data_IF_405973555140
#
_entry.id   IF_405973555140
#
_cell.length_a   1.000
_cell.length_b   1.000
_cell.length_c   1.000
_cell.angle_alpha   90.00
_cell.angle_beta   90.00
_cell.angle_gamma   90.00
#
_symmetry.space_group_name_H-M   'P 1'
#
loop_
_entity.id
_entity.type
_entity.pdbx_description
1 polymer ?
#
# COMPACT_ATOMS: atom_id res chain seq x y z
N UNK A 1 1.50 -19.50 7.54
CA UNK A 1 2.71 -18.65 6.89
C UNK A 1 2.78 -18.77 5.62
N UNK A 2 2.17 -19.97 5.43
CA UNK A 2 2.07 -20.02 3.40
C UNK A 2 1.93 -19.02 2.69
N UNK A 3 0.82 -18.21 3.24
CA UNK A 3 0.65 -16.71 1.88
C UNK A 3 2.45 -15.98 1.66
N UNK A 4 2.32 -15.84 2.83
CA UNK A 4 3.98 -14.90 3.08
C UNK A 4 5.51 -15.63 1.87
N UNK A 5 5.13 -16.99 2.33
CA UNK A 5 6.44 -17.50 2.10
C UNK A 5 6.06 -18.36 0.40
N UNK A 6 4.92 -17.94 -0.08
CA UNK A 6 4.51 -18.24 -1.25
C UNK A 6 4.71 -17.09 -1.77
N UNK A 7 4.42 -15.75 -1.71
CA UNK A 7 5.04 -14.71 -1.70
C UNK A 7 6.31 -14.65 -2.09
N UNK A 8 7.05 -14.77 -1.14
CA UNK A 8 8.56 -14.33 -1.29
C UNK A 8 9.27 -15.43 -2.34
N UNK A 9 8.45 -16.79 -2.51
CA UNK A 9 8.74 -17.37 -3.79
C UNK A 9 8.56 -16.86 -5.33
N UNK A 10 7.30 -16.14 -4.87
CA UNK A 10 6.75 -15.49 -6.35
C UNK A 10 7.64 -14.99 -7.09
N UNK A 11 8.74 -14.36 -6.26
CA UNK A 11 9.57 -13.41 -7.12
C UNK A 11 9.17 -11.98 -7.06
N UNK A 12 7.24 -11.70 -6.90
CA UNK A 12 7.10 -10.30 -6.58
C UNK A 12 7.56 -9.68 -5.60
N UNK A 13 7.88 -8.65 -5.96
CA UNK A 13 8.68 -7.22 -4.89
C UNK A 13 8.06 -7.38 -3.89
N UNK A 14 9.00 -7.15 -3.15
CA UNK A 14 8.59 -7.19 -1.34
C UNK A 14 8.77 -5.87 -1.00
N UNK A 15 8.03 -5.10 0.06
CA UNK A 15 7.53 -4.25 0.63
C UNK A 15 7.78 -4.37 1.88
N UNK A 16 8.35 -3.53 2.63
CA UNK A 16 8.46 -3.02 4.13
C UNK A 16 7.15 -3.24 4.28
N UNK A 17 6.40 -3.21 5.83
CA UNK A 17 5.51 -3.21 6.31
C UNK A 17 5.10 -1.23 5.81
N UNK A 18 6.39 -0.65 6.30
CA UNK A 18 6.15 0.40 5.85
C UNK A 18 5.64 1.22 4.58
N UNK A 19 6.01 0.75 3.79
CA UNK A 19 5.97 0.98 1.83
C UNK A 19 4.58 0.45 1.85
N UNK A 20 4.19 -0.91 2.69
CA UNK A 20 3.00 -1.60 2.24
C UNK A 20 1.85 -0.46 3.07
N UNK A 21 2.12 -0.21 3.84
CA UNK A 21 1.13 0.94 5.02
C UNK A 21 0.92 1.95 3.91
N UNK A 22 1.87 2.38 3.15
CA UNK A 22 1.57 3.89 2.50
C UNK A 22 0.75 3.04 1.32
N UNK A 23 1.18 2.61 0.89
CA UNK A 23 0.52 1.95 -0.44
C UNK A 23 -1.31 1.73 0.05
N UNK A 24 -1.08 1.14 1.00
CA UNK A 24 -2.87 0.48 1.54
C UNK A 24 -3.38 2.07 1.69
N UNK A 25 -2.79 2.88 2.29
CA UNK A 25 -3.93 4.09 3.09
C UNK A 25 -3.76 5.29 1.27
N UNK A 26 -2.61 5.08 0.43
CA UNK A 26 -3.10 5.78 -0.45
C UNK A 26 -4.85 5.15 -1.71
N UNK A 27 -4.71 3.28 -1.47
CA UNK A 27 -5.17 3.22 -1.99
C UNK A 27 -6.61 2.56 -1.23
N UNK A 28 -6.76 2.75 -0.02
CA UNK A 28 -8.23 2.48 0.43
C UNK A 28 -8.81 3.75 1.20
N UNK A 29 -7.83 5.51 1.40
CA UNK A 29 -8.26 6.47 2.11
C UNK A 29 -8.75 6.86 0.77
N UNK A 30 -9.79 8.21 0.87
CA UNK A 30 -10.25 9.05 0.45
C UNK A 30 -8.98 9.80 0.21
N UNK A 31 -8.35 10.37 -0.96
CA UNK A 31 -7.55 11.69 -1.65
C UNK A 31 -8.19 12.79 -0.70
N UNK A 32 -7.03 13.95 -1.57
CA UNK A 32 -6.07 13.76 -2.17
C UNK A 32 -5.07 13.59 -0.80
N UNK A 33 -4.09 13.12 -1.30
CA UNK A 33 -2.20 12.41 -0.22
C UNK A 33 -1.68 12.93 -1.09
N UNK A 34 -0.34 13.89 0.32
CA UNK A 34 0.36 14.62 -0.12
C UNK A 34 1.50 13.97 0.68
N UNK A 35 3.06 14.36 1.16
CA UNK A 35 3.75 13.96 1.79
C UNK A 35 3.47 14.06 3.42
N UNK A 36 2.80 15.54 3.85
CA UNK A 36 2.80 15.93 4.81
C UNK A 36 1.57 14.94 5.58
N UNK A 37 0.56 14.87 4.92
CA UNK A 37 -0.70 14.20 5.21
C UNK A 37 -0.53 12.69 5.34
N UNK A 38 0.64 12.10 4.78
CA UNK A 38 0.93 10.45 4.81
C UNK A 38 1.77 10.41 5.77
N UNK A 39 2.56 11.56 6.16
CA UNK A 39 4.07 11.58 7.49
C UNK A 39 2.53 11.52 8.58
N UNK A 40 1.72 12.60 9.04
CA UNK A 40 1.15 12.31 9.60
C UNK A 40 0.16 11.49 10.30
N UNK A 41 -0.42 10.73 8.85
CA UNK A 41 -1.12 9.56 9.61
C UNK A 41 -0.53 7.71 10.14
N UNK A 42 0.50 8.13 8.85
CA UNK A 42 1.34 7.11 9.55
C UNK A 42 2.43 7.15 10.78
N UNK A 43 2.37 8.62 11.40
CA UNK A 43 3.28 9.08 12.24
C UNK A 43 4.98 8.85 12.25
N UNK A 44 5.05 8.90 10.72
CA UNK A 44 6.85 8.97 10.66
C UNK A 44 7.03 10.27 9.78
N UNK A 45 8.32 10.53 10.03
CA UNK A 45 8.91 12.00 9.27
C UNK A 45 8.82 11.94 7.86
N UNK A 46 8.44 13.10 7.28
CA UNK A 46 8.79 13.46 5.70
C UNK A 46 9.84 12.67 5.10
N UNK A 47 10.84 12.78 5.45
CA UNK A 47 11.79 12.07 4.93
C UNK A 47 11.97 10.76 4.81
N UNK A 48 10.72 9.89 5.72
CA UNK A 48 11.02 8.36 5.63
C UNK A 48 9.65 8.56 4.81
N UNK A 49 8.82 9.25 4.73
CA UNK A 49 7.40 9.17 3.66
C UNK A 49 8.17 9.39 2.25
N UNK A 50 9.23 10.07 1.92
CA UNK A 50 9.91 10.19 0.70
C UNK A 50 10.41 8.97 -0.02
N UNK A 51 11.27 8.75 1.05
CA UNK A 51 11.89 7.03 0.28
C UNK A 51 11.39 6.37 0.02
N UNK A 52 10.30 6.02 0.87
CA UNK A 52 9.20 5.09 0.44
C UNK A 52 8.62 5.11 -0.79
N UNK A 53 8.19 6.64 -1.28
CA UNK A 53 7.52 7.28 -2.36
C UNK A 53 8.70 6.88 -3.55
N UNK A 54 9.97 7.32 -3.18
CA UNK A 54 10.68 6.92 -4.15
C UNK A 54 10.75 5.42 -4.69
N UNK A 55 10.85 4.57 -3.55
CA UNK A 55 10.38 3.29 -4.17
C UNK A 55 9.61 2.88 -5.04
N UNK A 56 8.34 3.10 -4.42
CA UNK A 56 7.18 2.88 -4.96
C UNK A 56 6.88 3.41 -6.19
N UNK A 57 7.28 4.60 -6.51
CA UNK A 57 7.30 5.30 -8.01
C UNK A 57 8.19 4.53 -8.87
N UNK A 58 9.57 4.35 -8.18
CA UNK A 58 10.28 3.54 -9.33
C UNK A 58 9.61 2.23 -9.54
N UNK A 59 9.11 1.69 -8.72
CA UNK A 59 8.22 0.30 -9.02
C UNK A 59 7.14 0.41 -9.73
N UNK A 60 6.65 1.79 -10.44
CA UNK A 60 5.29 2.29 -11.02
C UNK A 60 3.66 2.11 -10.39
N UNK A 61 4.24 1.94 -9.07
CA UNK A 61 2.93 1.68 -7.79
C UNK A 61 2.24 2.60 -7.25
N UNK A 62 2.63 3.86 -7.15
CA UNK A 62 2.38 5.59 -7.23
C UNK A 62 2.83 6.20 -7.93
N UNK A 63 2.15 7.12 -7.93
CA UNK A 63 2.58 8.71 -8.91
C UNK A 63 2.95 9.50 -8.33
N UNK A 64 3.68 10.66 -8.51
CA UNK A 64 3.52 11.55 -7.98
C UNK A 64 3.08 12.95 -9.12
N UNK A 65 1.94 13.30 -8.58
CA UNK A 65 1.40 14.77 -9.51
C UNK A 65 1.61 15.76 -9.32
N UNK A 66 1.77 17.31 -9.70
CA UNK A 66 1.80 18.30 -9.49
C UNK A 66 0.74 18.81 -9.54
N UNK A 67 0.23 19.85 -8.52
CA UNK A 67 -1.41 20.41 -8.45
C UNK A 67 -1.35 22.02 -9.81
N UNK A 68 -2.32 21.61 -10.81
CA UNK A 68 -2.07 22.05 -11.69
C UNK A 68 -2.50 23.72 -11.07
N UNK A 69 -3.77 24.20 -10.05
CA UNK A 69 -3.88 25.48 -9.34
C UNK A 69 -2.46 25.70 -8.53
N UNK A 70 -1.76 25.13 -7.83
CA UNK A 70 -0.43 25.45 -7.05
C UNK A 70 0.78 24.14 -7.23
N UNK A 71 1.46 25.16 -8.14
CA UNK A 71 2.75 23.84 -8.50
C UNK A 71 3.51 23.24 -7.38
N UNK A 72 3.16 24.54 -6.71
CA UNK A 72 4.19 23.99 -5.20
C UNK A 72 3.59 22.51 -4.44
N UNK A 73 2.27 22.46 -4.37
CA UNK A 73 1.85 21.05 -3.74
C UNK A 73 1.80 19.77 -5.12
N UNK A 74 2.20 18.95 -4.34
CA UNK A 74 2.66 17.64 -5.22
C UNK A 74 1.35 16.64 -4.16
N UNK A 75 0.53 15.71 -5.16
CA UNK A 75 -0.53 15.09 -4.84
C UNK A 75 0.43 13.81 -5.32
N UNK A 76 -0.39 12.71 -3.89
CA UNK A 76 0.32 10.94 -3.89
C UNK A 76 -1.11 10.35 -4.88
N UNK A 77 -0.64 9.94 -6.38
CA UNK A 77 -1.87 9.16 -6.81
C UNK A 77 -1.32 7.87 -7.44
N UNK A 78 -2.69 7.06 -7.43
CA UNK A 78 -3.01 5.71 -7.85
C UNK A 78 -2.24 5.51 -8.89
N UNK A 79 -1.54 3.99 -9.80
CA UNK A 79 -1.55 3.88 -10.60
C UNK A 79 -2.09 2.75 -11.12
N UNK A 80 -2.69 1.93 -12.19
CA UNK A 80 -3.30 0.48 -12.48
C UNK A 80 -2.51 -0.05 -11.96
N UNK A 81 -0.59 -0.52 -12.41
CA UNK A 81 0.11 -1.50 -11.92
C UNK A 81 0.06 -1.39 -10.21
N UNK A 82 -0.42 -0.60 -9.13
CA UNK A 82 -0.13 -0.44 -8.14
C UNK A 82 -1.56 -1.23 -7.56
N UNK A 83 -2.74 -1.21 -8.45
CA UNK A 83 -3.92 -1.50 -8.10
C UNK A 83 -3.74 -3.04 -8.43
N UNK A 84 -2.83 -3.41 -9.40
CA UNK A 84 -2.73 -5.01 -9.78
C UNK A 84 -2.04 -5.71 -8.76
N UNK A 85 -0.59 -5.02 -8.40
CA UNK A 85 -0.21 -5.28 -7.06
C UNK A 85 -0.95 -5.34 -6.00
N UNK A 86 -1.39 -4.67 -5.63
CA UNK A 86 -2.16 -5.12 -4.24
C UNK A 86 -3.62 -5.65 -4.82
N UNK A 87 -4.31 -6.16 -4.98
CA UNK A 87 -5.16 -7.18 -5.85
C UNK A 87 -4.18 -8.69 -6.17
N UNK A 88 -3.17 -8.65 -6.73
CA UNK A 88 -2.39 -10.10 -6.45
C UNK A 88 -2.00 -10.47 -5.00
N UNK A 89 -1.73 -9.07 -4.26
CA UNK A 89 -1.18 -9.88 -2.94
C UNK A 89 -2.66 -10.33 -1.94
N UNK A 90 -3.56 -8.97 -2.29
CA UNK A 90 -4.95 -10.17 -1.37
C UNK A 90 -5.15 -11.32 -1.79
N UNK A 91 -4.88 -11.63 -3.26
CA UNK A 91 -5.36 -12.97 -3.45
C UNK A 91 -4.48 -13.88 -2.50
N UNK A 92 -3.13 -13.97 -2.68
CA UNK A 92 -2.18 -14.66 -1.61
C UNK A 92 -2.91 -14.85 0.22
N UNK A 93 -3.39 -13.79 0.53
CA UNK A 93 -3.44 -13.12 1.83
C UNK A 93 -5.45 -14.26 1.98
N UNK A 94 -5.98 -13.81 0.62
CA UNK A 94 -7.61 -15.02 0.80
C UNK A 94 -7.09 -16.27 0.93
N UNK A 95 -6.17 -16.83 -0.49
CA UNK A 95 -5.72 -18.15 -0.34
C UNK A 95 -5.46 -19.13 1.12
N UNK A 96 -4.78 -17.66 1.28
CA UNK A 96 -4.45 -18.15 3.16
C UNK A 96 -5.68 -18.11 4.17
N UNK A 97 -5.92 -17.39 3.95
CA UNK A 97 -7.89 -17.16 4.51
C UNK A 97 -8.41 -18.13 4.52
N UNK A 98 -8.60 -18.96 3.21
CA UNK A 98 -9.44 -19.60 2.60
C UNK A 98 -8.74 -20.84 3.50
N UNK A 99 -7.79 -21.80 3.90
CA UNK A 99 -7.46 -22.91 4.57
C UNK A 99 -7.53 -22.88 5.44
N UNK A 100 -7.14 -21.26 6.63
CA UNK A 100 -7.39 -21.37 7.59
C UNK A 100 -8.95 -20.95 8.47
N UNK A 101 -9.04 -21.92 9.76
CA UNK A 101 -10.47 -21.89 9.76
C UNK A 101 -10.39 -21.20 11.25
N UNK A 102 -10.50 -20.05 11.65
CA UNK A 102 -10.52 -19.75 12.71
C UNK A 102 -11.62 -19.84 13.21
N UNK A 103 -12.03 -19.41 14.17
CA UNK A 103 -12.93 -19.71 14.90
C UNK A 103 -13.96 -18.80 14.46
N UNK A 104 -13.77 -18.48 14.07
CA UNK A 104 -14.63 -17.79 13.22
C UNK A 104 -15.17 -16.78 13.69
N UNK A 105 -15.12 -16.02 14.43
CA UNK A 105 -15.79 -15.73 14.51
C UNK A 105 -15.41 -14.32 14.21
N UNK A 106 -14.40 -14.14 14.17
CA UNK A 106 -13.74 -13.08 14.34
C UNK A 106 -13.95 -12.78 13.34
N UNK A 107 -14.19 -13.14 12.89
CA UNK A 107 -14.26 -12.78 11.37
C UNK A 107 -14.84 -11.89 11.35
N UNK A 108 -15.65 -11.85 11.75
CA UNK A 108 -16.97 -11.18 12.05
C UNK A 108 -16.69 -10.07 11.74
N UNK A 109 -16.48 -9.88 12.93
CA UNK A 109 -16.35 -8.70 12.76
C UNK A 109 -15.57 -7.92 12.19
N UNK A 110 -15.42 -7.67 11.77
CA UNK A 110 -14.79 -7.51 11.19
C UNK A 110 -15.16 -6.77 10.59
N UNK A 111 -15.30 -6.70 10.66
CA UNK A 111 -15.70 -5.78 10.04
C UNK A 111 -15.72 -5.19 9.94
#
# INVERSE_FOLDING_TARGET
MTALVDYVRSGEPELTNRQMALMMTVYISKGPHTVRGLAETLHVSKPVITRALNKLSALGYLRRERDVADRRNIFITRTPKGAEFLDAFHLFIAGTARDYRPDQHHAERTA
#
